data_IF_338073985662
#
_entry.id   IF_338073985662
#
_cell.length_a   1.000
_cell.length_b   1.000
_cell.length_c   1.000
_cell.angle_alpha   90.00
_cell.angle_beta   90.00
_cell.angle_gamma   90.00
#
_symmetry.space_group_name_H-M   'P 1'
#
loop_
_entity.id
_entity.type
_entity.pdbx_description
1 polymer ?
#
# COMPACT_ATOMS: atom_id res chain seq x y z
N UNK A 1 14.12 -13.46 0.64
CA UNK A 1 13.71 -12.66 -0.66
C UNK A 1 14.76 -11.12 -0.77
N UNK A 2 14.66 -10.89 -2.30
CA UNK A 2 15.94 -10.23 -2.58
C UNK A 2 15.74 -9.03 -2.23
N UNK A 3 16.62 -8.07 -3.06
CA UNK A 3 16.84 -6.82 -2.40
C UNK A 3 16.11 -6.23 -4.49
N UNK A 4 16.18 -7.39 -4.97
CA UNK A 4 15.43 -7.11 -6.35
C UNK A 4 14.15 -7.75 -6.62
N UNK A 5 13.13 -7.52 -5.64
CA UNK A 5 11.82 -7.79 -5.23
C UNK A 5 11.27 -6.74 -6.55
N UNK A 6 10.14 -6.70 -6.84
CA UNK A 6 9.00 -5.61 -8.34
C UNK A 6 8.77 -4.60 -6.93
N UNK A 7 8.69 -4.78 -5.46
CA UNK A 7 7.30 -4.28 -4.95
C UNK A 7 9.30 -2.82 -4.32
N UNK A 8 10.46 -2.93 -4.04
CA UNK A 8 11.44 -2.60 -3.68
C UNK A 8 11.72 -1.75 -4.81
N UNK A 9 11.51 -2.57 -6.18
CA UNK A 9 12.36 -1.77 -7.29
C UNK A 9 10.95 -0.34 -7.16
N UNK A 10 9.72 -0.66 -7.89
CA UNK A 10 8.94 0.30 -7.75
C UNK A 10 9.15 1.45 -6.38
N UNK A 11 9.05 0.77 -5.01
CA UNK A 11 9.66 1.60 -4.26
C UNK A 11 10.28 2.84 -3.90
N UNK A 12 11.39 2.23 -4.44
CA UNK A 12 12.56 2.89 -4.43
C UNK A 12 12.84 4.00 -5.88
N UNK A 13 11.44 4.11 -6.55
CA UNK A 13 11.59 5.14 -7.90
C UNK A 13 11.51 5.93 -7.66
N UNK A 14 12.11 7.93 -8.21
CA UNK A 14 11.97 8.71 -8.16
C UNK A 14 10.64 9.35 -8.87
N UNK A 15 9.70 10.07 -8.85
CA UNK A 15 8.70 10.17 -8.97
C UNK A 15 8.94 10.62 -11.08
N UNK A 16 9.72 11.24 -11.39
CA UNK A 16 10.41 11.19 -13.10
C UNK A 16 10.54 9.42 -13.27
N UNK A 17 11.17 8.83 -12.81
CA UNK A 17 11.57 7.64 -13.16
C UNK A 17 10.36 6.64 -12.84
N UNK A 18 9.45 6.85 -12.11
CA UNK A 18 7.96 6.64 -12.46
C UNK A 18 7.09 6.73 -13.75
N UNK A 19 7.38 8.10 -13.77
CA UNK A 19 6.59 8.51 -15.24
C UNK A 19 7.13 8.50 -16.37
N UNK A 20 8.30 8.15 -16.65
CA UNK A 20 9.34 7.74 -17.49
C UNK A 20 8.74 6.35 -18.10
N UNK A 21 8.28 5.40 -16.83
CA UNK A 21 8.40 3.94 -16.73
C UNK A 21 6.64 3.59 -17.12
N UNK A 22 5.95 4.80 -16.51
CA UNK A 22 4.43 4.66 -17.24
C UNK A 22 3.84 4.70 -18.03
N UNK A 23 5.02 5.77 -18.88
CA UNK A 23 5.18 6.22 -20.16
C UNK A 23 5.55 5.20 -21.07
N UNK A 24 6.35 4.23 -20.74
CA UNK A 24 7.33 3.18 -21.15
C UNK A 24 5.89 2.22 -21.60
N UNK A 25 5.38 2.03 -20.90
CA UNK A 25 4.41 0.78 -20.66
C UNK A 25 2.74 1.40 -21.05
N UNK A 26 2.82 2.68 -21.56
CA UNK A 26 1.45 3.18 -22.68
C UNK A 26 0.25 2.86 -21.28
N UNK A 27 0.62 2.86 -19.89
CA UNK A 27 -0.19 3.08 -18.96
C UNK A 27 -1.53 4.24 -18.62
N UNK A 28 -2.44 4.00 -19.05
CA UNK A 28 -3.77 5.04 -19.53
C UNK A 28 -4.19 5.35 -18.32
N UNK A 29 -3.64 7.03 -17.67
CA UNK A 29 -3.65 7.51 -16.72
C UNK A 29 -3.66 8.92 -16.57
N UNK A 30 -4.73 9.80 -15.55
CA UNK A 30 -4.22 11.54 -15.37
C UNK A 30 -4.05 11.72 -14.28
N UNK A 31 -3.20 13.04 -14.32
CA UNK A 31 -2.66 13.69 -13.43
C UNK A 31 -3.79 13.85 -11.90
N UNK A 32 -3.91 13.44 -10.68
CA UNK A 32 -4.72 13.74 -9.45
C UNK A 32 -4.12 15.34 -9.11
N UNK A 33 -4.36 16.39 -9.46
CA UNK A 33 -3.87 17.75 -8.65
C UNK A 33 -4.24 18.09 -7.36
N UNK A 34 -4.96 17.38 -6.77
CA UNK A 34 -6.20 17.93 -5.58
C UNK A 34 -6.19 16.94 -4.82
N UNK A 35 -6.30 16.66 -3.64
CA UNK A 35 -7.45 15.90 -2.69
C UNK A 35 -6.49 14.45 -1.89
N UNK A 36 -4.93 14.48 -2.31
CA UNK A 36 -3.65 13.80 -1.92
C UNK A 36 -2.78 14.60 -1.24
N UNK A 37 -2.47 15.18 -0.64
CA UNK A 37 -1.19 16.27 -0.34
C UNK A 37 0.01 15.57 -0.20
N UNK A 38 -0.39 14.28 0.49
CA UNK A 38 0.63 13.57 0.76
C UNK A 38 1.49 12.31 -0.11
N UNK A 39 0.72 12.71 -1.34
CA UNK A 39 1.24 11.75 -2.24
C UNK A 39 2.28 12.18 -3.39
N UNK A 40 3.18 11.46 -3.65
CA UNK A 40 4.87 11.99 -3.99
C UNK A 40 4.30 12.32 -5.48
N UNK A 41 3.62 11.30 -5.90
CA UNK A 41 3.32 11.20 -7.57
C UNK A 41 1.49 11.32 -7.62
N UNK A 42 0.71 11.54 -7.38
CA UNK A 42 -0.62 11.41 -7.67
C UNK A 42 -1.24 11.20 -8.76
N UNK A 43 -1.83 10.27 -9.28
CA UNK A 43 -2.69 9.94 -10.74
C UNK A 43 -3.99 9.07 -10.20
N UNK A 44 -4.77 8.77 -11.30
CA UNK A 44 -5.58 8.30 -11.66
C UNK A 44 -5.85 7.21 -12.69
N UNK A 45 -6.19 5.80 -12.95
CA UNK A 45 -5.78 5.26 -14.31
C UNK A 45 -7.43 5.72 -15.13
N UNK A 46 -7.19 5.97 -16.30
CA UNK A 46 -8.26 6.59 -17.30
C UNK A 46 -8.75 5.11 -17.96
N UNK A 47 -8.02 4.02 -18.18
CA UNK A 47 -8.08 2.79 -18.85
C UNK A 47 -8.31 1.48 -18.00
N UNK A 48 -8.20 0.56 -19.05
CA UNK A 48 -7.91 -0.88 -18.49
C UNK A 48 -6.13 -1.38 -18.33
N UNK A 49 -5.62 -1.32 -17.86
CA UNK A 49 -4.53 -2.25 -17.57
C UNK A 49 -4.51 -3.87 -18.07
N UNK A 50 -4.00 -4.00 -19.05
CA UNK A 50 -3.72 -5.22 -20.06
C UNK A 50 -5.26 -6.03 -19.73
N UNK A 51 -6.32 -5.25 -19.93
CA UNK A 51 -7.56 -5.82 -19.84
C UNK A 51 -8.54 -5.12 -19.07
N UNK A 52 -8.06 -5.37 -17.41
CA UNK A 52 -8.50 -5.62 -16.55
C UNK A 52 -9.01 -4.68 -15.72
N UNK A 53 -9.82 -3.60 -15.77
CA UNK A 53 -10.35 -2.61 -14.95
C UNK A 53 -10.50 -2.54 -13.80
N UNK A 54 -9.72 -0.92 -13.22
CA UNK A 54 -9.91 -1.11 -11.94
C UNK A 54 -10.85 -0.16 -11.21
N UNK A 55 -12.36 -0.70 -10.34
CA UNK A 55 -13.60 -0.20 -10.17
C UNK A 55 -13.80 0.44 -8.77
N UNK A 56 -13.78 1.77 -8.20
CA UNK A 56 -14.40 1.50 -7.12
C UNK A 56 -15.26 1.10 -6.45
N UNK A 57 -15.81 0.03 -5.32
CA UNK A 57 -16.80 -0.81 -5.05
C UNK A 57 -18.48 0.28 -5.29
N UNK A 58 -18.31 1.02 -5.29
CA UNK A 58 -19.80 1.94 -6.15
C UNK A 58 -20.31 3.13 -5.58
N UNK A 59 -19.22 3.41 -4.53
CA UNK A 59 -19.44 5.07 -3.88
C UNK A 59 -19.63 5.77 -4.86
N UNK A 60 -18.94 5.66 -5.82
CA UNK A 60 -18.16 6.92 -6.63
C UNK A 60 -19.08 6.58 -9.03
N UNK A 61 -19.49 7.51 -9.06
CA UNK A 61 -19.75 7.06 -10.42
C UNK A 61 -18.36 6.83 -11.68
N UNK A 62 -18.70 6.20 -12.46
CA UNK A 62 -17.79 6.50 -13.87
C UNK A 62 -17.43 7.83 -14.13
N UNK A 63 -15.69 7.60 -14.08
CA UNK A 63 -15.16 8.98 -14.68
C UNK A 63 -14.97 9.50 -13.13
N UNK A 64 -15.52 8.88 -11.81
CA UNK A 64 -15.50 9.72 -10.61
C UNK A 64 -14.07 10.48 -10.12
N UNK A 65 -14.07 11.43 -9.58
CA UNK A 65 -13.20 12.18 -8.92
C UNK A 65 -12.94 12.09 -7.57
N UNK A 66 -13.60 10.76 -7.06
CA UNK A 66 -13.47 10.22 -5.84
C UNK A 66 -11.87 10.45 -5.28
N UNK A 67 -11.37 11.18 -4.32
CA UNK A 67 -10.16 10.80 -3.53
C UNK A 67 -9.22 9.57 -3.26
N UNK A 68 -10.33 8.29 -3.16
CA UNK A 68 -10.24 6.99 -3.16
C UNK A 68 -9.76 6.31 -4.11
N UNK A 69 -9.83 6.66 -5.27
CA UNK A 69 -9.35 6.24 -6.47
C UNK A 69 -8.15 6.92 -7.08
N UNK A 70 -6.92 8.10 -6.27
CA UNK A 70 -5.75 8.14 -6.16
C UNK A 70 -4.65 6.78 -6.38
N UNK A 71 -3.95 7.08 -6.86
CA UNK A 71 -2.91 6.34 -6.50
C UNK A 71 -1.74 6.86 -6.24
N UNK A 72 -0.61 6.64 -6.37
CA UNK A 72 0.79 7.23 -6.55
C UNK A 72 1.27 6.21 -7.24
N UNK A 73 1.93 7.07 -8.52
CA UNK A 73 2.53 6.44 -9.77
C UNK A 73 3.15 5.09 -9.97
N UNK A 74 3.76 4.93 -8.19
CA UNK A 74 4.39 3.80 -8.06
C UNK A 74 3.53 2.59 -7.53
N UNK A 75 2.78 2.96 -6.44
CA UNK A 75 1.39 1.49 -6.80
C UNK A 75 0.79 1.06 -8.13
N UNK A 76 0.70 2.13 -9.21
CA UNK A 76 0.13 2.36 -10.35
C UNK A 76 0.99 0.77 -11.50
N UNK A 77 2.61 0.95 -11.22
CA UNK A 77 3.12 0.38 -11.79
C UNK A 77 2.79 -1.02 -11.19
N UNK A 78 2.97 -1.44 -9.94
CA UNK A 78 2.74 -2.44 -9.11
C UNK A 78 1.21 -2.76 -9.63
N UNK A 79 0.35 -1.99 -10.05
CA UNK A 79 -0.91 -2.64 -10.51
C UNK A 79 -1.50 -2.89 -11.79
N UNK A 80 -0.65 -2.57 -12.82
CA UNK A 80 -0.31 -3.30 -14.08
C UNK A 80 0.77 -4.51 -14.47
N UNK A 81 1.32 -4.80 -13.18
CA UNK A 81 1.59 -6.15 -13.68
C UNK A 81 0.62 -7.04 -12.94
N UNK A 82 0.03 -6.64 -11.46
CA UNK A 82 -0.93 -7.59 -11.18
C UNK A 82 -1.74 -7.74 -11.95
N UNK A 83 -2.18 -6.73 -12.84
CA UNK A 83 -3.51 -6.45 -14.01
C UNK A 83 -2.93 -8.10 -15.44
N UNK A 84 -1.60 -8.05 -15.53
CA UNK A 84 -0.95 -8.74 -16.66
C UNK A 84 -0.63 -10.11 -15.95
N UNK A 85 -0.63 -10.28 -14.64
CA UNK A 85 -1.40 -11.68 -13.90
C UNK A 85 -2.57 -11.84 -13.82
N UNK A 86 -3.26 -11.18 -13.55
CA UNK A 86 -4.75 -11.15 -13.11
C UNK A 86 -6.32 -11.74 -14.68
N UNK A 87 -5.40 -11.38 -15.69
CA UNK A 87 -5.66 -11.22 -16.78
C UNK A 87 -5.19 -13.14 -17.26
N UNK A 88 -4.13 -13.39 -17.33
CA UNK A 88 -3.78 -14.88 -17.27
C UNK A 88 -4.97 -15.41 -16.58
N UNK A 89 -5.70 -15.04 -15.25
CA UNK A 89 -6.84 -15.73 -15.07
C UNK A 89 -8.33 -15.42 -15.48
N UNK A 90 -8.51 -14.74 -16.17
CA UNK A 90 -9.80 -14.44 -16.96
C UNK A 90 -10.43 -13.51 -16.21
N UNK A 91 -9.66 -13.07 -14.98
CA UNK A 91 -10.09 -11.38 -14.63
C UNK A 91 -10.22 -10.49 -15.46
N UNK A 92 -11.23 -10.02 -15.34
CA UNK A 92 -12.08 -8.56 -16.51
C UNK A 92 -12.12 -7.01 -15.31
N UNK A 93 -11.90 -7.29 -14.29
CA UNK A 93 -12.72 -6.43 -12.97
C UNK A 93 -11.50 -6.58 -11.93
N UNK A 94 -10.95 -5.41 -11.21
CA UNK A 94 -10.77 -5.38 -9.41
C UNK A 94 -11.67 -4.82 -8.87
N UNK A 95 -12.30 -4.65 -8.26
CA UNK A 95 -13.09 -3.63 -7.16
C UNK A 95 -12.40 -4.14 -6.27
N UNK A 96 -12.11 -2.28 -6.00
CA UNK A 96 -11.00 -1.75 -4.51
C UNK A 96 -12.34 -1.04 -3.56
N UNK A 97 -12.32 -1.02 -2.51
CA UNK A 97 -12.46 -0.13 -1.34
C UNK A 97 -11.79 1.06 -1.60
N UNK A 98 -10.49 1.32 -2.07
CA UNK A 98 -9.78 2.40 -1.88
C UNK A 98 -8.39 2.49 -2.34
N UNK A 99 -7.70 3.19 -2.62
CA UNK A 99 -6.34 3.40 -2.78
C UNK A 99 -5.32 4.14 -1.89
N UNK A 100 -6.22 5.66 -2.22
CA UNK A 100 -5.68 6.60 -1.34
C UNK A 100 -6.96 7.11 -0.21
N UNK A 101 -6.77 6.91 1.02
CA UNK A 101 -7.39 7.69 1.87
C UNK A 101 -6.92 8.92 2.85
N UNK A 102 -7.29 10.19 3.05
CA UNK A 102 -6.60 11.21 3.48
C UNK A 102 -6.31 11.14 4.58
N UNK A 103 -5.08 11.52 5.32
CA UNK A 103 -4.73 11.34 6.87
C UNK A 103 -5.58 12.29 7.90
N UNK A 104 -5.28 11.98 8.93
CA UNK A 104 -5.95 12.68 10.47
C UNK A 104 -5.09 14.19 10.06
N UNK A 105 -5.82 15.27 10.52
CA UNK A 105 -4.75 16.74 10.50
C UNK A 105 -3.67 16.44 10.94
N UNK A 106 -2.83 16.56 11.09
CA UNK A 106 -0.78 16.67 11.30
C UNK A 106 -0.28 15.77 11.04
N UNK A 107 -0.47 14.37 10.05
CA UNK A 107 0.06 13.74 9.58
C UNK A 107 1.53 13.99 8.68
N UNK A 108 2.31 14.00 8.43
CA UNK A 108 3.51 14.16 7.53
C UNK A 108 4.17 12.91 7.23
N UNK A 109 4.02 13.42 5.52
CA UNK A 109 4.75 12.44 5.05
C UNK A 109 6.12 12.42 4.96
N UNK A 110 6.80 11.35 5.00
CA UNK A 110 8.57 10.88 5.86
C UNK A 110 9.24 11.57 5.06
N UNK A 111 9.98 12.54 5.40
CA UNK A 111 10.70 13.06 4.45
C UNK A 111 11.80 12.23 3.69
N UNK A 112 12.70 12.63 2.12
CA UNK A 112 13.72 12.04 2.04
C UNK A 112 14.45 12.20 2.70
N UNK A 113 14.93 10.78 3.32
CA UNK A 113 15.98 10.78 3.84
C UNK A 113 17.27 11.31 2.58
N UNK A 114 17.98 12.44 2.77
CA UNK A 114 19.25 13.40 2.33
C UNK A 114 20.25 12.34 2.85
N UNK A 115 20.72 11.33 1.40
CA UNK A 115 22.27 10.69 1.71
C UNK A 115 23.09 11.26 3.14
N UNK A 116 23.29 10.71 4.05
CA UNK A 116 24.24 11.76 4.82
C UNK A 116 25.60 11.47 4.59
N UNK A 117 26.50 12.41 4.24
CA UNK A 117 27.63 12.87 3.92
C UNK A 117 28.31 12.17 5.18
N UNK A 118 28.99 11.42 5.18
CA UNK A 118 29.40 10.85 6.49
C UNK A 118 30.76 12.10 6.89
N UNK A 119 30.00 13.03 8.27
CA UNK A 119 31.10 13.91 8.94
C UNK A 119 32.64 12.93 9.57
N UNK A 120 33.61 13.58 9.45
CA UNK A 120 34.52 12.76 10.29
C UNK A 120 34.29 13.37 11.63
N UNK A 121 34.76 12.17 12.97
CA UNK A 121 34.36 12.43 13.83
C UNK A 121 35.56 12.84 14.58
N UNK A 122 34.97 14.30 15.31
CA UNK A 122 35.54 14.98 16.20
C UNK A 122 36.17 14.60 17.77
N UNK A 123 36.67 14.85 18.15
CA UNK A 123 37.34 14.68 19.89
C UNK A 123 36.92 15.27 20.52
N UNK A 124 36.46 14.20 21.59
CA UNK A 124 35.49 14.99 23.30
C UNK A 124 36.71 15.93 23.87
N UNK A 125 35.85 17.13 24.46
CA UNK A 125 36.85 17.80 25.42
C UNK A 125 35.50 18.14 26.00
N UNK A 126 36.12 18.19 27.44
CA UNK A 126 35.13 18.43 28.50
C UNK A 126 35.43 20.04 28.94
N UNK A 127 34.48 20.22 30.09
CA UNK A 127 35.25 21.40 30.90
C UNK A 127 34.06 20.54 31.87
N UNK A 128 34.83 21.15 33.42
CA UNK A 128 34.44 21.10 35.01
C UNK A 128 33.90 22.01 35.12
N UNK A 129 32.81 22.58 36.38
CA UNK A 129 33.20 23.55 37.00
C UNK A 129 32.18 24.16 37.91
N UNK A 130 31.24 23.45 38.59
CA UNK A 130 30.00 24.08 39.66
C UNK A 130 29.14 25.45 39.14
N UNK A 131 27.90 25.27 39.88
CA UNK A 131 26.89 26.75 40.79
C UNK A 131 25.70 26.02 40.55
N UNK A 132 25.58 25.28 41.67
CA UNK A 132 23.87 25.34 42.31
C UNK A 132 22.97 26.74 42.71
N UNK A 133 22.20 27.04 42.15
CA UNK A 133 21.29 28.30 42.83
C UNK A 133 19.29 27.51 42.33
N UNK A 134 19.11 27.28 43.97
CA UNK A 134 17.55 26.50 43.17
C UNK A 134 16.67 28.05 43.26
N UNK A 135 15.80 28.04 42.40
CA UNK A 135 14.59 29.07 42.29
C UNK A 135 13.23 28.37 42.54
N UNK A 136 11.95 28.39 43.50
CA UNK A 136 11.36 27.68 43.52
C UNK A 136 10.22 28.34 42.30
N UNK A 137 9.27 28.06 41.94
CA UNK A 137 8.00 28.37 41.04
C UNK A 137 8.13 27.98 39.61
N UNK A 138 8.72 26.66 39.27
CA UNK A 138 8.21 26.39 37.49
C UNK A 138 7.08 25.28 37.82
N UNK A 139 6.11 25.52 36.75
CA UNK A 139 4.74 25.28 36.41
C UNK A 139 5.37 23.73 35.64
N UNK A 140 4.46 22.50 36.09
CA UNK A 140 5.19 21.60 35.71
C UNK A 140 5.09 21.72 34.01
N UNK A 141 6.55 21.01 33.40
CA UNK A 141 6.59 21.14 32.16
C UNK A 141 5.11 20.19 31.40
N UNK A 142 4.42 21.06 30.25
CA UNK A 142 3.67 20.70 29.70
C UNK A 142 4.29 19.20 28.71
N UNK A 143 3.26 18.14 29.03
CA UNK A 143 3.51 16.46 28.28
C UNK A 143 4.15 17.62 27.10
N UNK A 144 5.04 16.94 26.57
CA UNK A 144 5.14 16.93 24.84
C UNK A 144 4.14 16.10 23.70
N UNK A 145 4.09 17.51 23.10
CA UNK A 145 2.94 17.02 21.93
C UNK A 145 3.44 15.72 21.40
N UNK A 146 2.28 14.87 21.00
CA UNK A 146 2.82 13.61 21.00
C UNK A 146 3.49 13.47 19.41
N UNK A 147 4.28 12.88 19.00
CA UNK A 147 5.09 12.46 17.67
C UNK A 147 4.16 12.94 16.72
N UNK A 148 3.97 13.51 15.74
CA UNK A 148 3.07 12.62 14.90
C UNK A 148 2.97 12.11 13.88
N UNK A 149 1.97 10.88 14.12
CA UNK A 149 1.17 9.60 13.84
C UNK A 149 2.69 9.58 12.18
N UNK A 150 2.73 8.52 12.24
CA UNK A 150 3.41 8.22 10.47
C UNK A 150 2.10 8.01 9.71
N UNK A 151 2.19 8.64 8.43
CA UNK A 151 1.06 8.22 7.65
C UNK A 151 0.89 6.74 7.43
N UNK A 152 -0.23 6.28 6.94
CA UNK A 152 -0.82 4.70 6.86
C UNK A 152 -0.05 4.93 4.83
N UNK A 153 -0.19 3.74 5.07
CA UNK A 153 0.32 3.54 2.90
C UNK A 153 -1.16 3.73 2.08
N UNK A 154 -2.02 4.30 2.63
CA UNK A 154 -3.16 4.61 1.91
C UNK A 154 -3.27 6.06 2.00
N UNK A 155 -2.63 6.32 2.80
CA UNK A 155 -2.54 8.35 3.28
C UNK A 155 -1.58 8.61 1.94
N UNK A 156 -0.53 7.90 1.60
CA UNK A 156 0.80 7.96 0.77
C UNK A 156 0.09 7.85 -0.67
N UNK A 157 -0.77 7.45 -0.95
CA UNK A 157 -1.46 6.44 -2.18
C UNK A 157 -0.79 5.53 -2.72
N UNK A 158 0.06 4.34 -1.74
CA UNK A 158 0.73 3.15 -2.08
C UNK A 158 0.05 1.76 -1.24
N UNK A 159 -0.93 2.04 -1.37
CA UNK A 159 -2.03 0.90 -1.33
C UNK A 159 -3.22 0.68 -2.01
N UNK A 160 -4.08 -0.75 -1.65
CA UNK A 160 -5.37 -0.69 -2.42
C UNK A 160 -6.24 -1.86 -1.49
N UNK A 161 -7.29 -1.61 -0.71
CA UNK A 161 -7.88 -2.10 -0.97
C UNK A 161 -8.65 -3.40 -1.57
N UNK A 162 -8.71 -4.28 -1.79
CA UNK A 162 -9.52 -5.05 -3.08
C UNK A 162 -10.57 -5.88 -2.50
N UNK A 163 -11.68 -5.74 -2.99
CA UNK A 163 -13.42 -6.47 -2.65
C UNK A 163 -13.68 -7.41 -3.36
N UNK A 164 -13.35 -7.73 -4.88
CA UNK A 164 -13.50 -8.66 -5.51
C UNK A 164 -12.87 -8.53 -6.70
N UNK A 165 -12.32 -9.75 -7.26
CA UNK A 165 -12.13 -10.23 -8.88
C UNK A 165 -13.52 -10.41 -9.25
N UNK A 166 -13.54 -10.02 -10.72
CA UNK A 166 -14.61 -10.61 -11.79
C UNK A 166 -14.25 -10.62 -12.72
N UNK A 167 -14.71 -11.93 -13.36
CA UNK A 167 -13.77 -12.62 -14.72
C UNK A 167 -15.01 -12.34 -15.38
N UNK A 168 -14.35 -12.32 -16.78
CA UNK A 168 -14.72 -12.24 -18.23
C UNK A 168 -16.39 -12.66 -18.59
N UNK A 169 -16.51 -13.67 -18.01
CA UNK A 169 -17.90 -14.50 -17.99
C UNK A 169 -18.75 -13.96 -16.71
N UNK A 170 -18.68 -12.79 -15.88
CA UNK A 170 -19.89 -12.58 -15.35
C UNK A 170 -19.07 -13.12 -13.41
N UNK A 171 -18.41 -14.00 -13.58
CA UNK A 171 -18.21 -15.04 -11.97
C UNK A 171 -17.50 -14.23 -11.61
N UNK A 172 -18.16 -13.79 -9.97
CA UNK A 172 -17.39 -12.61 -9.16
C UNK A 172 -16.70 -13.63 -8.07
N UNK A 173 -15.89 -13.39 -7.81
CA UNK A 173 -14.72 -13.66 -6.01
C UNK A 173 -14.70 -12.50 -5.32
N UNK A 174 -16.17 -12.83 -4.40
CA UNK A 174 -16.24 -11.41 -3.28
C UNK A 174 -15.20 -12.17 -2.29
N UNK A 175 -14.31 -11.31 -1.59
CA UNK A 175 -13.28 -11.76 -0.51
C UNK A 175 -14.23 -12.07 0.47
N UNK A 176 -15.21 -11.08 1.16
CA UNK A 176 -16.07 -11.34 2.24
C UNK A 176 -17.23 -12.72 2.15
N UNK A 177 -17.29 -13.00 1.03
CA UNK A 177 -18.30 -14.43 0.99
C UNK A 177 -17.62 -15.35 0.84
N UNK A 178 -16.25 -15.53 0.13
CA UNK A 178 -15.35 -16.26 -0.67
C UNK A 178 -14.45 -16.80 -0.06
N UNK A 179 -13.80 -16.11 0.84
CA UNK A 179 -12.91 -16.31 1.54
C UNK A 179 -12.50 -17.75 2.64
N UNK A 180 -13.39 -17.46 3.54
CA UNK A 180 -14.15 -18.96 4.22
C UNK A 180 -12.55 -18.75 4.92
N UNK A 181 -12.14 -18.06 5.48
CA UNK A 181 -10.97 -18.08 6.25
C UNK A 181 -10.79 -18.18 7.70
N UNK A 182 -9.80 -18.36 8.43
CA UNK A 182 -10.04 -18.55 9.94
C UNK A 182 -8.66 -17.20 10.58
N UNK A 183 -9.17 -16.43 11.51
CA UNK A 183 -8.09 -15.29 12.13
C UNK A 183 -6.90 -16.19 12.22
N UNK A 184 -5.53 -15.67 12.37
CA UNK A 184 -4.17 -15.92 12.62
C UNK A 184 -4.20 -17.30 12.06
N UNK A 185 -4.68 -17.87 11.33
CA UNK A 185 -4.33 -18.88 10.08
C UNK A 185 -3.48 -18.37 9.14
N UNK A 186 -2.64 -19.12 8.35
CA UNK A 186 -1.43 -18.58 7.28
C UNK A 186 -2.57 -18.73 5.87
N UNK A 187 -2.38 -17.77 5.35
CA UNK A 187 -2.75 -17.55 4.13
C UNK A 187 -2.93 -18.23 3.37
N UNK A 188 -1.53 -19.06 3.03
CA UNK A 188 -0.84 -19.62 2.17
C UNK A 188 -0.08 -21.10 2.48
N UNK A 189 -0.13 -21.98 2.26
CA UNK A 189 0.44 -23.30 2.52
C UNK A 189 -0.19 -24.54 3.52
N UNK A 190 0.43 -25.39 3.77
CA UNK A 190 -0.36 -26.05 5.11
C UNK A 190 -0.81 -25.71 6.17
N UNK A 191 -2.01 -25.39 6.36
CA UNK A 191 -3.01 -24.98 7.53
C UNK A 191 -3.42 -24.04 7.07
N UNK A 192 -3.58 -23.50 5.45
CA UNK A 192 -4.14 -22.15 5.21
C UNK A 192 -6.04 -22.91 4.22
N UNK A 193 -5.96 -24.04 4.42
CA UNK A 193 -7.73 -24.60 4.08
C UNK A 193 -8.55 -23.65 4.55
N UNK A 194 -9.63 -23.40 3.61
CA UNK A 194 -10.78 -22.54 3.94
C UNK A 194 -11.68 -23.81 4.46
N UNK A 195 -12.26 -23.20 5.67
CA UNK A 195 -13.34 -23.62 6.78
C UNK A 195 -14.53 -24.33 5.28
N UNK A 196 -14.72 -23.67 4.53
CA UNK A 196 -15.63 -24.42 2.96
C UNK A 196 -14.66 -24.29 1.87
N UNK A 197 -14.22 -25.09 0.97
CA UNK A 197 -13.45 -25.30 0.00
C UNK A 197 -14.46 -24.84 -1.34
N UNK A 198 -15.32 -24.13 -1.39
CA UNK A 198 -15.71 -23.45 -2.65
C UNK A 198 -14.75 -23.48 -3.74
N UNK A 199 -15.41 -23.55 -5.14
CA UNK A 199 -14.27 -22.94 -6.30
C UNK A 199 -13.73 -21.83 -6.13
N UNK A 200 -14.43 -20.77 -5.78
CA UNK A 200 -13.96 -19.70 -5.61
C UNK A 200 -12.97 -19.58 -4.54
N UNK A 201 -13.15 -19.88 -2.82
CA UNK A 201 -12.51 -20.11 -1.84
C UNK A 201 -11.04 -20.21 -2.33
N UNK A 202 -10.68 -21.65 -3.19
CA UNK A 202 -9.56 -22.03 -3.75
C UNK A 202 -8.75 -21.13 -4.65
N UNK A 203 -9.74 -20.80 -5.57
CA UNK A 203 -9.38 -19.68 -6.76
C UNK A 203 -8.74 -18.63 -6.12
N UNK A 204 -9.40 -17.82 -4.90
CA UNK A 204 -9.31 -16.47 -3.87
C UNK A 204 -7.37 -16.61 -3.65
N UNK A 205 -7.74 -17.54 -3.27
CA UNK A 205 -6.39 -18.32 -2.71
C UNK A 205 -5.09 -18.74 -3.36
N UNK A 206 -5.34 -19.81 -4.40
CA UNK A 206 -3.81 -19.61 -5.44
C UNK A 206 -3.89 -18.43 -6.36
N UNK A 207 -4.53 -17.07 -6.39
CA UNK A 207 -4.34 -15.97 -6.80
C UNK A 207 -3.69 -15.43 -5.47
N UNK A 208 -4.19 -15.44 -4.32
CA UNK A 208 -3.40 -14.38 -3.28
C UNK A 208 -1.79 -14.76 -3.04
N UNK A 209 -1.65 -16.18 -2.81
CA UNK A 209 -0.27 -16.73 -3.08
C UNK A 209 0.16 -16.80 -4.07
N UNK A 210 0.08 -16.92 -5.42
CA UNK A 210 0.68 -15.84 -6.63
C UNK A 210 1.30 -14.23 -6.65
N UNK A 211 0.26 -13.94 -6.21
CA UNK A 211 0.58 -12.51 -5.55
C UNK A 211 2.06 -12.26 -4.79
N UNK A 212 1.85 -12.90 -3.75
CA UNK A 212 2.48 -12.74 -2.48
C UNK A 212 3.68 -13.56 -2.95
N UNK A 213 3.80 -14.81 -3.81
CA UNK A 213 4.93 -15.11 -4.24
C UNK A 213 6.13 -14.29 -5.27
N UNK A 214 5.16 -13.82 -5.97
CA UNK A 214 5.78 -12.94 -7.06
C UNK A 214 6.67 -11.39 -6.29
N UNK A 215 6.54 -11.09 -5.03
CA UNK A 215 7.14 -10.27 -4.38
C UNK A 215 6.89 -8.45 -4.96
N UNK A 216 5.32 -8.83 -5.60
CA UNK A 216 4.78 -7.02 -6.32
C UNK A 216 4.71 -6.34 -5.55
N UNK A 217 3.82 -6.90 -4.28
CA UNK A 217 3.65 -5.50 -2.62
C UNK A 217 4.76 -6.42 -1.53
N UNK A 218 4.87 -5.41 -0.72
CA UNK A 218 6.02 -5.35 1.09
C UNK A 218 4.49 -5.82 1.68
N UNK A 219 3.26 -5.68 1.45
CA UNK A 219 2.04 -6.19 2.71
C UNK A 219 1.09 -6.86 2.26
N UNK A 220 0.72 -8.36 2.40
CA UNK A 220 -0.10 -8.48 1.69
C UNK A 220 -1.17 -9.23 3.03
N UNK A 221 -2.07 -8.56 3.09
CA UNK A 221 -3.27 -8.99 4.26
C UNK A 221 -4.16 -9.05 4.14
N UNK A 222 -4.50 -10.37 4.66
CA UNK A 222 -5.93 -11.09 4.08
C UNK A 222 -6.90 -11.44 5.41
N UNK A 223 -8.04 -11.67 5.08
CA UNK A 223 -9.16 -11.83 6.16
C UNK A 223 -8.49 -12.40 7.35
N UNK A 224 -7.74 -13.29 6.86
CA UNK A 224 -7.28 -13.85 8.28
C UNK A 224 -6.26 -13.22 9.28
N UNK A 225 -5.51 -11.90 9.07
CA UNK A 225 -5.01 -10.74 9.58
C UNK A 225 -5.69 -10.62 10.90
N UNK A 226 -7.05 -9.68 11.03
CA UNK A 226 -7.75 -9.30 11.74
C UNK A 226 -9.53 -9.11 11.23
N UNK A 227 -9.96 -8.74 12.04
CA UNK A 227 -11.60 -8.29 11.87
C UNK A 227 -11.66 -7.26 10.78
N UNK A 228 -10.68 -5.62 10.57
CA UNK A 228 -10.88 -4.92 9.55
C UNK A 228 -10.10 -5.37 8.23
N UNK A 229 -9.77 -6.41 8.34
CA UNK A 229 -9.53 -7.20 6.68
C UNK A 229 -10.51 -8.04 6.55
N UNK A 230 -12.18 -8.37 7.31
CA UNK A 230 -12.91 -9.55 6.91
C UNK A 230 -13.15 -9.56 5.68
N UNK A 231 -13.41 -8.27 5.09
CA UNK A 231 -14.32 -8.11 3.50
C UNK A 231 -12.88 -7.69 2.35
N UNK A 232 -11.71 -7.68 2.73
CA UNK A 232 -10.69 -7.57 1.84
C UNK A 232 -9.18 -8.13 1.33
N UNK A 233 -8.60 -7.99 0.87
CA UNK A 233 -7.13 -8.04 0.50
C UNK A 233 -6.41 -6.19 0.48
N UNK A 234 -5.41 -6.34 1.57
CA UNK A 234 -4.75 -5.29 1.80
C UNK A 234 -3.21 -5.46 0.90
N UNK A 235 -2.98 -4.70 -0.21
CA UNK A 235 -1.84 -4.28 -0.66
C UNK A 235 -1.17 -3.29 -0.66
N UNK A 236 0.10 -3.32 -0.31
CA UNK A 236 1.12 -2.09 -0.15
C UNK A 236 2.53 -2.23 -1.18
N UNK A 237 2.99 -0.91 -0.97
CA UNK A 237 4.20 -0.58 -1.39
C UNK A 237 4.76 0.04 -0.33
N UNK A 238 5.95 0.14 0.14
CA UNK A 238 6.38 0.28 0.90
C UNK A 238 7.72 1.38 0.51
N UNK A 239 8.06 2.67 0.63
CA UNK A 239 9.30 3.50 0.08
C UNK A 239 10.15 2.61 1.17
N UNK A 240 11.74 2.59 -0.31
CA UNK A 240 12.51 2.28 0.26
C UNK A 240 13.05 1.23 1.77
N UNK A 241 11.88 0.18 0.88
CA UNK A 241 11.93 -0.93 2.19
C UNK A 241 12.11 -2.40 1.07
N UNK A 242 12.84 -3.09 2.10
CA UNK A 242 13.53 -4.65 1.76
C UNK A 242 12.45 -5.94 2.05
N UNK A 243 11.45 -5.35 2.73
CA UNK A 243 10.88 -6.87 3.57
C UNK A 243 9.54 -6.81 2.98
N UNK A 244 9.12 -8.29 3.78
CA UNK A 244 7.98 -8.90 3.03
C UNK A 244 7.15 -9.11 4.62
N UNK A 245 5.63 -8.79 4.10
CA UNK A 245 4.69 -9.24 5.39
C UNK A 245 3.45 -10.27 4.50
N UNK A 246 3.30 -11.15 4.91
CA UNK A 246 1.95 -12.04 4.41
C UNK A 246 1.39 -12.45 5.33
N UNK A 247 -0.17 -12.21 5.94
CA UNK A 247 -0.78 -12.24 6.75
C UNK A 247 -2.43 -12.53 6.88
#
# INVERSE_FOLDING_TARGET
>A
WSVASRAATYGGLSSDACDREMKRRGIPHAPAARGAPLVDRPVRLTGALHGVTFRGDGVAKPRSTSPFDIADCRLVLALDDLAAFLATRGIAEVVHFSMHRPAPAGAVAPKKKKKAQAKPQASKKAPKGAGKAAKPGGRPPKKPAPAPARPSQHALGLAIDVAALVKADGTRLEVKADWHGALGAPPCGPGSEPKEPTPQAIELREIICAVHASGLFNVVLTPNANEAHADHFHFDIKRDAHYFLLE
#
